data_IF_388907107419
#
_entry.id   IF_388907107419
#
_cell.length_a   1.000
_cell.length_b   1.000
_cell.length_c   1.000
_cell.angle_alpha   90.00
_cell.angle_beta   90.00
_cell.angle_gamma   90.00
#
_symmetry.space_group_name_H-M   'P 1'
#
loop_
_entity.id
_entity.type
_entity.pdbx_description
1 polymer ?
#
# COMPACT_ATOMS: atom_id res chain seq x y z
N UNK A 1 -29.56 40.45 43.32
CA UNK A 1 -30.31 39.46 43.71
C UNK A 1 -32.10 39.05 43.10
N UNK A 2 -31.65 37.19 42.42
CA UNK A 2 -32.62 36.94 41.55
C UNK A 2 -33.93 37.30 40.96
N UNK A 3 -33.84 37.15 39.50
CA UNK A 3 -34.04 35.68 38.82
C UNK A 3 -35.43 35.71 38.60
N UNK A 4 -35.71 35.55 37.39
CA UNK A 4 -36.78 34.74 36.91
C UNK A 4 -37.70 35.24 35.45
N UNK A 5 -37.27 34.99 34.30
CA UNK A 5 -37.67 35.05 33.10
C UNK A 5 -38.29 33.52 33.14
N UNK A 6 -39.50 33.79 32.86
CA UNK A 6 -40.31 32.23 32.29
C UNK A 6 -41.41 32.71 31.36
N UNK A 7 -42.21 32.26 30.48
CA UNK A 7 -42.24 31.31 29.46
C UNK A 7 -43.04 31.47 28.47
N UNK A 8 -42.67 31.25 27.40
CA UNK A 8 -43.93 30.36 26.28
C UNK A 8 -43.31 30.21 24.86
N UNK A 9 -42.88 29.01 24.57
CA UNK A 9 -43.30 27.74 24.00
C UNK A 9 -43.66 28.21 22.20
N UNK A 10 -42.50 27.54 21.63
CA UNK A 10 -43.23 26.88 20.36
C UNK A 10 -41.41 26.03 20.00
N UNK A 11 -42.25 24.46 20.37
CA UNK A 11 -41.91 23.31 20.33
C UNK A 11 -41.99 23.04 19.04
N UNK A 12 -41.08 21.36 18.21
CA UNK A 12 -40.02 21.55 17.25
C UNK A 12 -40.01 21.68 15.94
N UNK A 13 -39.41 22.12 14.90
CA UNK A 13 -39.74 21.36 13.44
C UNK A 13 -38.66 20.43 13.39
N UNK A 14 -39.20 19.31 13.35
CA UNK A 14 -38.70 18.52 12.93
C UNK A 14 -37.43 18.20 11.96
N UNK A 15 -36.87 17.54 12.56
CA UNK A 15 -34.97 16.94 12.08
C UNK A 15 -35.42 16.30 10.92
N UNK A 16 -34.75 16.57 9.70
CA UNK A 16 -34.45 15.51 8.78
C UNK A 16 -33.86 13.94 8.99
N UNK A 17 -34.93 13.15 8.53
CA UNK A 17 -33.77 10.89 8.74
C UNK A 17 -33.05 11.42 7.88
N UNK A 18 -32.21 11.33 8.73
CA UNK A 18 -30.89 10.62 7.93
C UNK A 18 -30.68 9.54 7.71
N UNK A 19 -30.57 8.73 6.76
CA UNK A 19 -30.74 7.30 6.26
C UNK A 19 -29.45 7.06 6.85
N UNK A 20 -29.26 6.36 8.15
CA UNK A 20 -28.52 5.33 9.04
C UNK A 20 -28.19 4.30 7.72
N UNK A 21 -27.72 4.40 6.64
CA UNK A 21 -26.57 3.18 5.65
C UNK A 21 -26.11 3.10 5.26
N UNK A 22 -24.59 3.91 5.76
CA UNK A 22 -23.83 4.27 5.54
C UNK A 22 -22.51 3.29 6.02
N UNK A 23 -22.41 1.75 5.77
CA UNK A 23 -21.24 1.47 5.91
C UNK A 23 -20.28 1.60 5.43
N UNK A 24 -19.57 3.03 6.16
CA UNK A 24 -18.21 3.69 5.98
C UNK A 24 -17.19 2.20 5.98
N UNK A 25 -16.89 2.04 5.49
CA UNK A 25 -15.95 0.57 5.01
C UNK A 25 -14.86 1.94 5.53
N UNK A 26 -14.10 2.17 6.32
CA UNK A 26 -13.11 2.80 7.02
C UNK A 26 -11.80 1.74 6.52
N UNK A 27 -10.99 2.67 4.71
CA UNK A 27 -9.71 1.77 4.70
C UNK A 27 -9.02 1.31 5.66
N UNK A 28 -9.66 -0.20 5.82
CA UNK A 28 -8.58 -0.52 6.87
C UNK A 28 -7.28 -0.71 6.36
N UNK A 29 -6.53 0.30 7.18
CA UNK A 29 -4.80 0.43 7.02
C UNK A 29 -4.23 -0.77 7.37
N UNK A 30 -3.82 -1.23 5.80
CA UNK A 30 -2.66 -2.34 5.51
C UNK A 30 -1.60 -2.19 6.06
N UNK A 31 -0.84 -2.52 7.26
CA UNK A 31 0.14 -2.50 7.92
C UNK A 31 1.00 -2.65 6.63
N UNK A 32 1.84 -1.54 6.58
CA UNK A 32 2.96 -1.77 5.76
C UNK A 32 3.91 -2.22 6.49
N UNK A 33 4.40 -3.21 5.80
CA UNK A 33 5.67 -4.20 6.26
C UNK A 33 7.45 -4.18 5.34
N UNK A 34 8.14 -4.23 5.97
CA UNK A 34 9.67 -3.55 5.09
C UNK A 34 10.22 -5.67 5.31
N UNK A 35 10.94 -5.48 4.18
CA UNK A 35 12.30 -6.93 4.36
C UNK A 35 13.27 -6.82 3.27
N UNK A 36 14.15 -7.50 3.39
CA UNK A 36 15.51 -7.41 2.31
C UNK A 36 15.02 -8.65 1.28
N UNK A 37 14.76 -8.03 0.29
CA UNK A 37 14.47 -9.16 -1.36
C UNK A 37 15.95 -9.70 -1.27
N UNK A 38 15.96 -11.53 -1.36
CA UNK A 38 17.03 -12.27 -1.39
C UNK A 38 17.29 -12.83 -2.85
N UNK A 39 15.94 -12.81 -3.66
CA UNK A 39 16.26 -13.51 -4.74
C UNK A 39 14.41 -12.38 -5.87
N UNK A 40 14.77 -12.49 -6.85
CA UNK A 40 13.97 -11.58 -7.66
C UNK A 40 13.34 -12.45 -8.97
N UNK A 41 12.55 -12.09 -9.84
CA UNK A 41 12.08 -12.70 -10.90
C UNK A 41 11.56 -11.68 -11.65
N UNK A 42 12.50 -11.55 -13.04
CA UNK A 42 11.33 -10.97 -13.27
C UNK A 42 10.84 -11.09 -14.72
N UNK A 43 9.03 -10.98 -14.71
CA UNK A 43 8.83 -11.56 -16.00
C UNK A 43 8.93 -11.00 -17.46
N UNK A 44 9.22 -11.34 -18.36
CA UNK A 44 9.57 -10.99 -20.05
C UNK A 44 7.88 -10.18 -20.43
N UNK A 45 7.30 -11.04 -20.27
CA UNK A 45 5.88 -10.96 -20.84
C UNK A 45 4.55 -11.28 -19.73
N UNK A 46 3.35 -10.61 -19.61
CA UNK A 46 2.59 -10.24 -18.74
C UNK A 46 2.13 -12.22 -18.49
N UNK A 47 2.10 -12.62 -17.34
CA UNK A 47 1.64 -13.65 -16.90
C UNK A 47 0.37 -13.65 -15.55
N UNK A 48 -0.40 -14.36 -15.88
CA UNK A 48 -1.37 -14.83 -16.65
C UNK A 48 -1.68 -13.76 -17.89
N UNK A 49 -2.12 -14.32 -19.01
CA UNK A 49 -2.16 -13.36 -20.35
C UNK A 49 -3.39 -12.35 -19.85
N UNK A 50 -3.23 -11.12 -20.30
CA UNK A 50 -4.60 -9.90 -19.62
C UNK A 50 -4.02 -9.32 -18.11
N UNK A 51 -2.68 -9.74 -17.73
CA UNK A 51 -2.37 -9.17 -16.51
C UNK A 51 -1.80 -7.86 -16.88
N UNK A 52 -0.90 -7.60 -15.56
CA UNK A 52 0.50 -6.49 -15.81
C UNK A 52 1.40 -7.53 -16.29
N UNK A 53 2.75 -6.95 -16.35
CA UNK A 53 3.68 -7.89 -16.34
C UNK A 53 4.79 -7.16 -14.72
N UNK A 54 4.83 -8.13 -13.86
CA UNK A 54 5.50 -7.96 -12.99
C UNK A 54 6.93 -7.90 -12.63
N UNK A 55 7.24 -7.50 -11.65
CA UNK A 55 8.82 -7.53 -11.11
C UNK A 55 8.52 -8.53 -9.39
N UNK A 56 8.79 -9.45 -9.32
CA UNK A 56 8.70 -10.39 -7.97
C UNK A 56 9.55 -10.39 -7.34
N UNK A 57 9.87 -10.38 -6.13
CA UNK A 57 11.23 -9.72 -4.70
C UNK A 57 10.64 -10.97 -3.69
N UNK A 58 11.38 -11.57 -3.86
CA UNK A 58 10.96 -13.02 -2.92
C UNK A 58 11.76 -12.30 -0.76
N UNK A 59 10.67 -11.47 -0.48
CA UNK A 59 11.08 -11.28 1.04
C UNK A 59 10.89 -11.61 1.93
N UNK A 60 10.98 -11.77 3.40
CA UNK A 60 10.45 -12.50 4.33
C UNK A 60 9.89 -14.25 4.25
N UNK A 61 10.53 -14.90 3.14
CA UNK A 61 10.08 -16.08 2.90
C UNK A 61 9.00 -16.27 1.95
N UNK A 62 8.51 -15.27 0.93
CA UNK A 62 7.28 -15.10 0.11
C UNK A 62 7.69 -13.90 -0.75
N UNK A 63 7.07 -14.10 -1.73
CA UNK A 63 7.24 -13.36 -3.06
C UNK A 63 6.27 -12.58 -3.09
N UNK A 64 6.53 -10.89 -3.11
CA UNK A 64 6.09 -9.65 -3.39
C UNK A 64 5.76 -8.96 -4.88
N UNK A 65 5.21 -7.99 -6.05
CA UNK A 65 4.99 -8.05 -6.81
C UNK A 65 4.96 -6.60 -7.22
N UNK A 66 5.26 -5.90 -7.82
CA UNK A 66 5.81 -4.67 -8.45
C UNK A 66 4.96 -4.66 -9.72
N UNK A 67 4.45 -4.45 -9.96
CA UNK A 67 3.33 -4.15 -11.43
C UNK A 67 3.85 -3.20 -12.55
N UNK A 68 4.13 -3.33 -13.25
CA UNK A 68 4.63 -2.43 -14.79
C UNK A 68 5.47 -1.97 -14.00
N UNK A 69 7.14 -2.32 -13.78
CA UNK A 69 8.06 -1.84 -12.99
C UNK A 69 8.73 -0.74 -14.37
N UNK A 70 8.93 0.48 -14.31
CA UNK A 70 9.65 1.25 -14.92
C UNK A 70 11.03 0.72 -14.98
N UNK A 71 11.76 0.96 -16.33
CA UNK A 71 13.01 0.40 -16.64
C UNK A 71 13.86 1.07 -16.27
N UNK A 72 14.10 2.11 -14.98
CA UNK A 72 15.14 2.33 -14.14
C UNK A 72 15.10 1.37 -12.60
N UNK A 73 13.87 0.99 -12.33
CA UNK A 73 13.93 0.22 -11.52
C UNK A 73 14.44 -1.41 -11.59
N UNK A 74 13.10 -1.59 -12.76
CA UNK A 74 14.27 -3.05 -13.56
C UNK A 74 15.44 -3.37 -13.55
N UNK A 75 16.24 -2.21 -14.22
CA UNK A 75 18.03 -2.58 -14.17
C UNK A 75 18.83 -1.84 -12.85
N UNK A 76 18.09 -1.42 -12.22
CA UNK A 76 18.32 -1.29 -10.85
C UNK A 76 18.59 -2.62 -10.09
N UNK A 77 17.20 -2.81 -9.31
CA UNK A 77 16.96 -4.56 -9.30
C UNK A 77 17.98 -5.57 -9.91
N UNK A 78 17.90 -5.63 -11.02
CA UNK A 78 19.03 -6.73 -11.81
C UNK A 78 20.55 -6.37 -11.57
N UNK A 79 20.84 -4.76 -11.73
CA UNK A 79 22.42 -4.76 -10.79
C UNK A 79 22.12 -5.20 -9.24
N UNK A 80 21.68 -5.29 -8.75
CA UNK A 80 21.93 -5.55 -7.26
C UNK A 80 21.54 -7.09 -6.90
N UNK A 81 21.01 -8.02 -7.94
CA UNK A 81 21.56 -9.08 -8.17
C UNK A 81 22.29 -9.70 -8.65
N UNK A 82 23.20 -9.00 -9.60
CA UNK A 82 24.15 -8.89 -10.50
C UNK A 82 25.32 -9.88 -10.16
N UNK A 83 25.75 -9.82 -8.70
CA UNK A 83 27.04 -10.82 -8.73
C UNK A 83 28.02 -10.13 -8.48
N UNK A 84 28.18 -8.58 -9.11
CA UNK A 84 29.10 -7.87 -9.46
C UNK A 84 29.32 -7.18 -7.56
N UNK A 85 30.71 -7.22 -6.83
CA UNK A 85 30.80 -6.35 -5.74
C UNK A 85 30.67 -4.59 -6.15
N UNK A 86 29.81 -4.05 -5.28
CA UNK A 86 30.09 -3.75 -4.16
C UNK A 86 28.61 -3.99 -3.58
N UNK A 87 27.81 -4.96 -3.02
CA UNK A 87 26.87 -5.30 -1.73
C UNK A 87 25.36 -4.60 -2.29
N UNK A 88 25.13 -4.08 -3.30
CA UNK A 88 23.49 -3.41 -3.07
C UNK A 88 22.44 -4.69 -2.60
N UNK A 89 21.68 -3.84 -1.80
CA UNK A 89 20.52 -4.79 -1.13
C UNK A 89 19.23 -3.79 -1.85
N UNK A 90 18.25 -4.82 -2.09
CA UNK A 90 16.69 -4.49 -2.08
C UNK A 90 15.78 -4.33 -1.17
N UNK A 91 15.83 -3.10 -0.32
CA UNK A 91 14.73 -3.13 0.66
C UNK A 91 13.48 -2.35 0.42
N UNK A 92 12.54 -3.44 0.48
CA UNK A 92 10.80 -3.58 0.03
C UNK A 92 10.24 -3.05 1.24
N UNK A 93 9.38 -1.60 0.92
CA UNK A 93 8.08 -1.93 1.72
C UNK A 93 6.72 -2.75 0.78
N UNK A 94 5.61 -3.22 1.66
CA UNK A 94 4.76 -4.08 1.16
C UNK A 94 3.79 -4.44 1.72
N UNK A 95 2.60 -4.76 1.20
CA UNK A 95 1.03 -4.70 1.68
C UNK A 95 0.33 -5.95 1.14
N UNK A 96 0.30 -6.83 2.08
CA UNK A 96 0.26 -8.39 1.40
C UNK A 96 1.34 -8.77 0.68
N UNK A 97 0.85 -8.82 -0.41
CA UNK A 97 2.08 -9.29 -1.66
C UNK A 97 2.17 -8.32 -2.72
N UNK A 98 1.96 -7.41 -2.47
CA UNK A 98 1.79 -5.50 -3.29
C UNK A 98 2.88 -5.10 -2.71
N UNK A 99 4.31 -4.77 -3.77
CA UNK A 99 5.11 -3.56 -3.33
C UNK A 99 4.15 -2.40 -3.20
N UNK A 100 4.68 -1.48 -2.31
CA UNK A 100 4.56 -0.22 -1.94
C UNK A 100 5.89 1.08 -2.74
N UNK A 101 6.87 0.02 -2.52
CA UNK A 101 8.23 0.84 -2.53
C UNK A 101 9.25 0.20 -2.49
N UNK A 102 10.42 0.49 -3.13
CA UNK A 102 11.87 -0.30 -3.37
C UNK A 102 12.51 0.49 -3.18
N UNK A 103 13.90 0.84 -2.41
CA UNK A 103 15.27 1.14 -2.21
C UNK A 103 16.18 0.18 -2.61
N UNK A 104 17.06 0.48 -3.62
CA UNK A 104 18.38 -0.09 -4.02
C UNK A 104 19.40 0.80 -3.38
N UNK A 105 20.36 -0.18 -2.26
CA UNK A 105 21.20 0.82 -1.68
C UNK A 105 22.42 -0.07 -1.45
N UNK A 106 23.60 0.91 -1.45
CA UNK A 106 24.62 -0.17 -0.60
C UNK A 106 24.50 -0.90 0.94
N UNK A 107 24.97 -2.05 0.77
CA UNK A 107 25.16 -2.54 2.18
C UNK A 107 25.70 -1.55 3.27
#
# INVERSE_FOLDING_TARGET
>A
MIDSSSESVTSPKESPDVPEDQNVVEPQAVAVETGLAIRFWLELMSYPPGSARSLWLFVNDDWRYLDNPDLGTQVSVQNAFCGCSDRLEVLVWYSGDVIQGLLVKTR
#
